data_IF_382395999097
#
_entry.id   IF_382395999097
#
_cell.length_a   1.000
_cell.length_b   1.000
_cell.length_c   1.000
_cell.angle_alpha   90.00
_cell.angle_beta   90.00
_cell.angle_gamma   90.00
#
_symmetry.space_group_name_H-M   'P 1'
#
loop_
_entity.id
_entity.type
_entity.pdbx_description
1 polymer ?
#
# COMPACT_ATOMS: atom_id res chain seq x y z
N UNK A 1 -3.80 21.65 3.22
CA UNK A 1 -3.11 20.30 3.58
C UNK A 1 -3.59 19.57 2.35
N UNK A 2 -2.85 18.70 1.90
CA UNK A 2 -2.98 17.71 1.43
C UNK A 2 -3.67 16.20 2.02
N UNK A 3 -4.84 15.54 1.35
CA UNK A 3 -5.32 14.38 2.15
C UNK A 3 -5.20 13.23 1.67
N UNK A 4 -4.92 12.73 0.80
CA UNK A 4 -4.03 11.57 -0.21
C UNK A 4 -3.24 11.47 0.09
N UNK A 5 -2.77 10.21 0.60
CA UNK A 5 -1.28 10.12 1.16
C UNK A 5 -0.06 9.76 -0.08
N UNK A 6 1.22 9.42 0.35
CA UNK A 6 2.03 9.44 -0.56
C UNK A 6 3.32 8.13 -0.08
N UNK A 7 2.77 7.02 -0.45
CA UNK A 7 3.79 5.97 -0.59
C UNK A 7 5.35 5.87 -1.48
N UNK A 8 6.40 6.15 -0.83
CA UNK A 8 7.68 5.90 -1.93
C UNK A 8 8.04 5.07 -1.87
N UNK A 9 8.88 4.46 -2.80
CA UNK A 9 9.80 2.79 -2.69
C UNK A 9 11.01 3.63 -2.18
N UNK A 10 11.70 2.87 -1.11
CA UNK A 10 13.06 3.50 -1.03
C UNK A 10 14.31 2.53 -1.88
N UNK A 11 15.16 2.94 -2.50
CA UNK A 11 16.12 1.89 -2.98
C UNK A 11 17.24 3.22 -2.97
N UNK A 12 18.07 2.88 -4.19
CA UNK A 12 19.39 3.32 -4.24
C UNK A 12 19.37 5.14 -4.09
N UNK A 13 18.73 5.11 -4.92
CA UNK A 13 18.32 6.54 -5.28
C UNK A 13 17.70 7.48 -4.16
N UNK A 14 16.88 6.92 -3.11
CA UNK A 14 16.19 7.47 -2.49
C UNK A 14 17.19 7.17 -0.66
N UNK A 15 18.21 6.71 -0.38
CA UNK A 15 18.11 5.46 1.12
C UNK A 15 19.45 6.55 1.84
N UNK A 16 19.62 7.86 1.37
CA UNK A 16 20.67 8.79 1.68
C UNK A 16 20.25 9.34 2.50
N UNK A 17 20.03 9.92 3.82
CA UNK A 17 19.63 10.84 5.14
C UNK A 17 19.18 11.85 4.30
N UNK A 18 20.07 13.31 3.35
CA UNK A 18 19.44 14.28 2.53
C UNK A 18 18.32 13.42 1.95
N UNK A 19 18.33 12.97 0.94
CA UNK A 19 17.60 12.70 -0.04
C UNK A 19 15.84 12.39 0.98
N UNK A 20 16.33 11.15 2.06
CA UNK A 20 14.99 10.86 3.08
C UNK A 20 14.62 12.65 3.43
N UNK A 21 15.20 13.12 3.83
CA UNK A 21 14.83 14.67 4.57
C UNK A 21 14.31 15.21 3.54
N UNK A 22 14.64 15.26 2.30
CA UNK A 22 13.86 15.89 1.50
C UNK A 22 12.80 15.18 0.40
N UNK A 23 12.64 13.92 0.65
CA UNK A 23 11.15 13.37 -0.09
C UNK A 23 10.49 13.57 1.02
N UNK A 24 10.40 13.59 2.68
CA UNK A 24 10.02 13.58 3.77
C UNK A 24 9.33 15.19 3.65
N UNK A 25 9.73 16.79 3.18
CA UNK A 25 9.87 17.57 2.56
C UNK A 25 9.03 17.82 1.76
N UNK A 26 8.72 17.05 0.72
CA UNK A 26 8.29 17.12 -0.33
C UNK A 26 6.89 16.49 -0.46
N UNK A 27 6.53 15.69 0.29
CA UNK A 27 5.30 14.73 0.29
C UNK A 27 5.46 13.57 1.12
N UNK A 28 5.88 13.21 1.27
CA UNK A 28 6.31 11.45 1.54
C UNK A 28 5.86 11.31 3.17
N UNK A 29 4.74 10.52 2.88
CA UNK A 29 3.74 9.84 4.17
C UNK A 29 4.01 8.08 4.69
N UNK A 30 4.87 7.17 3.72
CA UNK A 30 5.11 6.25 4.00
C UNK A 30 5.77 5.33 2.89
N UNK A 31 7.07 5.04 3.57
CA UNK A 31 8.25 4.50 3.24
C UNK A 31 7.95 2.82 3.08
N UNK A 32 8.28 2.62 1.51
CA UNK A 32 8.13 0.95 1.52
C UNK A 32 9.47 0.86 0.87
N UNK A 33 9.89 -0.21 1.46
CA UNK A 33 10.96 -1.33 1.53
C UNK A 33 10.26 -2.62 0.66
N UNK A 34 11.13 -2.36 -0.59
CA UNK A 34 10.79 -3.95 -1.46
C UNK A 34 12.20 -5.01 -0.83
N UNK A 35 11.68 -5.88 -0.10
CA UNK A 35 12.24 -7.27 0.11
C UNK A 35 12.32 -7.71 -1.10
N UNK A 36 12.15 -7.86 -2.36
CA UNK A 36 12.51 -8.32 -3.58
C UNK A 36 14.50 -8.05 -3.84
N UNK A 37 14.44 -6.93 -2.79
CA UNK A 37 15.69 -6.53 -3.57
C UNK A 37 16.75 -5.75 -2.22
N UNK A 38 17.96 -5.77 -2.03
CA UNK A 38 18.42 -5.46 -1.04
C UNK A 38 18.82 -6.64 -0.12
N UNK A 39 19.52 -6.42 0.61
CA UNK A 39 20.18 -7.30 1.98
C UNK A 39 19.57 -7.17 3.23
N UNK A 40 19.34 -7.41 4.41
CA UNK A 40 18.99 -7.03 5.77
C UNK A 40 19.88 -6.06 6.51
N UNK A 41 21.14 -6.25 5.99
CA UNK A 41 21.78 -5.09 6.34
C UNK A 41 21.97 -3.71 5.92
N UNK A 42 21.29 -3.49 4.77
CA UNK A 42 20.81 -2.44 3.83
C UNK A 42 19.06 -1.90 4.24
N UNK A 43 18.37 -2.99 4.48
CA UNK A 43 16.96 -2.30 5.00
C UNK A 43 17.63 -2.02 6.46
N UNK A 44 18.26 -2.72 7.23
CA UNK A 44 18.34 -2.23 9.09
C UNK A 44 18.85 -0.79 9.16
N UNK A 45 19.69 -0.40 8.01
CA UNK A 45 20.08 1.25 8.05
C UNK A 45 18.91 2.21 7.49
N UNK A 46 18.13 1.59 6.18
CA UNK A 46 17.26 2.37 5.76
C UNK A 46 16.65 2.56 7.03
N UNK A 47 15.99 1.75 7.91
CA UNK A 47 15.09 1.58 8.64
C UNK A 47 15.62 2.60 9.99
N UNK A 48 16.80 2.57 10.33
CA UNK A 48 17.44 3.26 11.06
C UNK A 48 17.52 4.70 10.88
N UNK A 49 17.65 5.39 9.55
CA UNK A 49 17.56 6.92 9.16
C UNK A 49 16.14 7.05 9.39
N UNK A 50 14.98 6.37 8.54
CA UNK A 50 13.62 6.56 8.55
C UNK A 50 13.25 7.28 10.39
N UNK A 51 13.58 6.38 11.16
CA UNK A 51 12.93 6.48 12.46
C UNK A 51 13.85 7.71 12.95
N UNK A 52 15.06 7.87 12.65
CA UNK A 52 16.33 8.96 13.65
C UNK A 52 15.40 10.35 12.92
N UNK A 53 15.01 10.24 11.52
CA UNK A 53 14.84 11.29 10.92
C UNK A 53 13.49 12.06 11.25
N UNK A 54 12.14 11.10 11.98
CA UNK A 54 11.07 11.54 12.40
C UNK A 54 11.20 12.31 13.14
N UNK A 55 11.86 12.67 14.39
CA UNK A 55 12.31 13.79 15.26
C UNK A 55 12.52 15.07 14.72
N UNK A 56 13.26 15.17 13.70
CA UNK A 56 13.84 16.08 12.45
C UNK A 56 12.96 16.53 12.02
N UNK A 57 11.65 16.00 11.32
CA UNK A 57 10.99 16.33 10.67
C UNK A 57 9.70 16.38 11.17
N UNK A 58 9.58 16.24 12.19
CA UNK A 58 8.29 16.95 13.08
C UNK A 58 6.94 15.98 12.76
N UNK A 59 7.04 15.10 11.94
CA UNK A 59 5.94 13.84 11.75
C UNK A 59 6.11 12.78 11.53
N UNK A 60 5.49 11.75 11.90
CA UNK A 60 5.48 10.41 11.62
C UNK A 60 5.97 9.95 10.03
N UNK A 61 6.28 8.70 9.92
CA UNK A 61 6.84 8.22 8.34
C UNK A 61 6.44 6.82 8.89
N UNK A 62 5.35 6.23 8.15
CA UNK A 62 5.15 4.45 8.30
C UNK A 62 6.23 3.84 7.34
N UNK A 63 6.91 2.63 7.70
CA UNK A 63 7.37 2.12 7.09
C UNK A 63 6.79 0.84 7.10
N UNK A 64 6.55 0.56 5.35
CA UNK A 64 5.77 -0.77 4.92
C UNK A 64 6.52 -2.00 4.18
N UNK A 65 7.08 -2.62 4.68
CA UNK A 65 7.69 -3.84 4.63
C UNK A 65 6.68 -4.65 3.24
N UNK A 66 7.18 -4.93 2.10
CA UNK A 66 6.94 -5.51 0.74
C UNK A 66 7.21 -6.62 0.69
N UNK A 67 6.75 -7.99 1.03
CA UNK A 67 7.03 -9.22 0.96
C UNK A 67 7.10 -9.41 -0.71
N UNK A 68 8.14 -10.25 -1.16
CA UNK A 68 8.29 -10.87 -2.55
C UNK A 68 7.11 -11.53 -2.83
N UNK A 69 6.35 -12.60 -2.16
CA UNK A 69 5.62 -13.45 -2.39
C UNK A 69 5.77 -14.65 -3.44
N UNK A 70 5.19 -15.53 -3.79
CA UNK A 70 5.38 -16.26 -4.99
C UNK A 70 5.86 -16.04 -6.52
N UNK A 71 6.81 -15.15 -7.11
CA UNK A 71 6.97 -14.51 -7.78
C UNK A 71 8.37 -15.32 -8.36
N UNK A 72 7.42 -15.91 -9.58
CA UNK A 72 8.67 -16.73 -10.74
C UNK A 72 9.31 -15.55 -10.94
N UNK A 73 10.89 -16.03 -11.13
CA UNK A 73 11.80 -15.45 -12.12
C UNK A 73 12.41 -16.05 -12.52
N UNK A 74 13.54 -15.72 -13.43
CA UNK A 74 14.53 -15.89 -13.58
C UNK A 74 15.56 -16.40 -13.48
N UNK A 75 16.79 -17.52 -13.18
CA UNK A 75 17.90 -16.97 -12.67
C UNK A 75 19.27 -16.47 -13.24
N UNK A 76 19.75 -16.57 -13.22
CA UNK A 76 21.45 -15.79 -13.84
C UNK A 76 21.85 -16.23 -14.92
N UNK A 77 22.01 -15.67 -16.38
CA UNK A 77 22.62 -15.57 -17.46
C UNK A 77 24.22 -15.77 -17.36
N UNK A 78 24.71 -16.57 -18.07
CA UNK A 78 25.80 -16.00 -18.44
C UNK A 78 26.30 -14.54 -19.29
N UNK A 79 27.10 -13.77 -18.68
CA UNK A 79 26.98 -12.50 -18.86
C UNK A 79 25.38 -11.27 -18.06
N UNK A 80 25.02 -12.17 -17.51
CA UNK A 80 24.29 -11.14 -17.50
C UNK A 80 22.58 -10.95 -18.09
N UNK A 81 22.47 -11.12 -19.16
CA UNK A 81 21.70 -11.43 -20.09
C UNK A 81 21.69 -11.80 -21.60
N UNK A 82 20.82 -11.61 -22.23
CA UNK A 82 20.54 -12.21 -23.66
C UNK A 82 19.45 -11.89 -24.20
N UNK A 83 19.88 -11.56 -25.55
CA UNK A 83 18.63 -11.15 -26.68
C UNK A 83 17.98 -12.81 -27.18
N UNK A 84 16.74 -13.09 -26.92
CA UNK A 84 15.93 -13.79 -27.62
C UNK A 84 15.33 -13.31 -28.97
N UNK A 85 15.74 -14.43 -29.89
CA UNK A 85 15.09 -13.69 -31.33
C UNK A 85 14.32 -14.84 -31.40
N UNK A 86 12.99 -13.98 -31.97
CA UNK A 86 11.84 -14.86 -32.38
C UNK A 86 12.14 -15.55 -33.72
N UNK A 87 11.24 -17.03 -33.73
CA UNK A 87 11.35 -18.11 -33.84
C UNK A 87 12.45 -19.03 -33.60
N UNK A 88 13.17 -18.68 -32.81
CA UNK A 88 14.35 -19.55 -32.16
C UNK A 88 13.61 -20.45 -31.22
N UNK A 89 14.90 -21.36 -30.64
CA UNK A 89 14.13 -22.24 -29.79
C UNK A 89 14.55 -22.13 -28.07
N UNK A 90 14.06 -21.48 -27.37
CA UNK A 90 14.54 -21.83 -25.77
C UNK A 90 13.59 -22.73 -24.71
N UNK A 91 14.59 -22.79 -23.99
CA UNK A 91 14.64 -24.10 -22.73
C UNK A 91 14.05 -23.68 -21.27
N UNK A 92 12.89 -23.29 -21.03
CA UNK A 92 12.86 -23.11 -19.21
C UNK A 92 13.30 -24.70 -18.60
N UNK A 93 14.33 -24.70 -17.79
CA UNK A 93 14.48 -25.64 -16.85
C UNK A 93 14.52 -25.90 -15.94
N UNK A 94 14.50 -26.81 -14.92
CA UNK A 94 14.59 -27.13 -13.19
C UNK A 94 15.77 -27.13 -12.83
N UNK A 95 17.09 -27.51 -13.47
CA UNK A 95 18.41 -27.61 -13.61
C UNK A 95 19.11 -26.21 -13.10
N UNK A 96 19.68 -26.05 -12.02
CA UNK A 96 20.75 -25.46 -11.35
C UNK A 96 21.81 -25.16 -12.32
N UNK A 97 21.55 -24.29 -13.79
CA UNK A 97 22.91 -23.91 -14.52
C UNK A 97 22.41 -22.69 -15.04
N UNK A 98 23.50 -22.10 -15.28
CA UNK A 98 23.82 -20.69 -15.79
C UNK A 98 22.77 -20.15 -17.46
N UNK A 99 22.15 -19.29 -17.45
CA UNK A 99 20.85 -19.38 -18.56
C UNK A 99 21.84 -18.56 -19.67
N UNK A 100 21.49 -18.89 -21.30
CA UNK A 100 22.28 -18.77 -22.22
C UNK A 100 20.96 -18.17 -23.34
N UNK A 101 21.42 -18.36 -24.19
CA UNK A 101 20.40 -17.81 -25.35
C UNK A 101 19.32 -19.05 -25.67
N UNK A 102 20.17 -20.81 -25.40
CA UNK A 102 19.28 -21.39 -25.66
C UNK A 102 18.57 -22.24 -24.31
N UNK A 103 18.94 -21.56 -23.26
CA UNK A 103 18.08 -21.85 -22.21
C UNK A 103 18.37 -21.40 -20.62
N UNK A 104 17.21 -21.71 -19.48
CA UNK A 104 17.37 -20.81 -18.36
C UNK A 104 16.45 -21.47 -17.29
N UNK A 105 17.21 -21.23 -15.48
CA UNK A 105 16.32 -21.50 -14.71
C UNK A 105 15.70 -20.92 -14.02
N UNK A 106 14.27 -21.65 -13.90
CA UNK A 106 13.38 -20.67 -12.91
C UNK A 106 13.46 -20.83 -11.85
N UNK A 107 13.16 -19.87 -10.83
CA UNK A 107 13.11 -19.97 -9.40
C UNK A 107 12.12 -20.84 -8.63
N UNK A 108 11.12 -21.38 -9.69
CA UNK A 108 10.05 -22.38 -8.75
C UNK A 108 9.92 -23.38 -10.07
N UNK A 109 10.42 -24.41 -9.85
CA UNK A 109 11.52 -25.62 -11.14
C UNK A 109 9.63 -26.21 -11.03
N UNK A 110 8.84 -26.72 -9.50
CA UNK A 110 7.91 -27.36 -9.69
C UNK A 110 6.44 -27.21 -10.31
N UNK A 111 6.92 -25.87 -11.32
CA UNK A 111 5.94 -25.16 -12.18
C UNK A 111 6.10 -25.31 -13.33
N UNK A 112 6.99 -26.07 -13.50
CA UNK A 112 7.42 -26.66 -14.95
C UNK A 112 6.83 -27.65 -15.47
N UNK A 113 6.44 -28.59 -14.30
CA UNK A 113 6.14 -29.62 -14.83
C UNK A 113 4.47 -30.05 -15.18
N UNK A 114 3.48 -28.50 -14.47
CA UNK A 114 2.13 -28.63 -14.91
C UNK A 114 2.03 -28.00 -16.26
N UNK A 115 3.50 -27.75 -17.12
CA UNK A 115 3.39 -27.07 -18.54
C UNK A 115 2.95 -27.99 -19.70
N UNK A 116 2.01 -27.38 -20.67
CA UNK A 116 1.15 -28.00 -21.57
C UNK A 116 1.75 -27.62 -22.76
N UNK A 117 1.77 -28.73 -24.04
CA UNK A 117 2.56 -27.95 -25.38
C UNK A 117 1.56 -26.71 -25.88
N UNK A 118 1.52 -26.05 -26.46
CA UNK A 118 1.07 -24.68 -26.67
C UNK A 118 0.75 -23.66 -25.52
N UNK A 119 0.90 -23.79 -24.50
CA UNK A 119 0.99 -22.74 -23.55
C UNK A 119 1.98 -21.81 -23.62
N UNK A 120 1.65 -20.18 -23.31
CA UNK A 120 1.85 -18.95 -23.05
C UNK A 120 2.77 -18.47 -22.01
N UNK A 121 4.37 -18.46 -22.57
CA UNK A 121 5.07 -18.27 -20.89
C UNK A 121 6.25 -16.29 -21.46
N UNK A 122 5.25 -15.41 -20.41
CA UNK A 122 5.80 -14.26 -20.48
C UNK A 122 7.56 -14.31 -20.17
N UNK A 123 8.26 -13.67 -20.30
CA UNK A 123 9.90 -13.01 -19.92
C UNK A 123 9.59 -12.08 -19.31
N UNK A 124 10.63 -11.22 -18.50
CA UNK A 124 10.91 -9.97 -18.66
C UNK A 124 9.73 -8.84 -18.60
N UNK A 125 8.74 -9.55 -17.59
CA UNK A 125 7.51 -8.79 -17.42
C UNK A 125 6.22 -8.33 -18.31
N UNK A 126 6.52 -9.54 -19.29
CA UNK A 126 5.63 -9.29 -20.52
C UNK A 126 6.12 -8.90 -21.95
N UNK A 127 7.57 -8.36 -22.02
CA UNK A 127 8.25 -8.12 -23.05
C UNK A 127 8.35 -9.02 -24.04
N UNK A 128 9.15 -10.39 -23.88
CA UNK A 128 9.19 -11.77 -24.70
C UNK A 128 8.15 -12.85 -24.34
N UNK A 129 7.42 -13.32 -25.34
CA UNK A 129 6.90 -14.08 -25.17
C UNK A 129 7.19 -15.68 -25.85
N UNK A 130 7.07 -16.40 -25.55
CA UNK A 130 7.42 -17.96 -25.36
C UNK A 130 5.68 -19.08 -25.81
N UNK A 131 6.13 -19.76 -26.36
CA UNK A 131 5.40 -21.00 -26.90
C UNK A 131 5.70 -22.33 -26.57
N UNK A 132 4.81 -22.87 -25.82
CA UNK A 132 5.88 -23.99 -24.75
C UNK A 132 5.60 -25.46 -26.51
N UNK A 133 6.61 -25.66 -26.86
CA UNK A 133 6.11 -26.71 -27.93
C UNK A 133 6.56 -28.11 -27.19
N UNK A 134 6.98 -28.61 -26.06
CA UNK A 134 7.11 -30.19 -25.78
C UNK A 134 7.60 -30.04 -24.47
N UNK A 135 7.17 -30.50 -23.18
CA UNK A 135 7.83 -31.22 -22.27
C UNK A 135 9.07 -32.14 -22.49
N UNK A 136 9.91 -32.14 -22.09
CA UNK A 136 11.05 -33.35 -22.27
C UNK A 136 12.30 -33.32 -20.69
N UNK A 137 11.92 -33.86 -20.38
CA UNK A 137 12.34 -34.32 -19.22
C UNK A 137 12.07 -33.76 -17.24
N UNK A 138 10.92 -32.74 -17.81
CA UNK A 138 10.92 -32.19 -16.69
C UNK A 138 11.32 -29.81 -16.97
N UNK A 139 11.61 -30.34 -17.96
CA UNK A 139 12.27 -28.86 -19.16
C UNK A 139 11.09 -29.00 -19.74
N UNK A 140 10.86 -27.07 -19.82
CA UNK A 140 9.49 -26.62 -21.20
C UNK A 140 10.37 -26.28 -22.30
N UNK A 141 10.52 -27.06 -23.32
CA UNK A 141 11.37 -26.59 -24.61
C UNK A 141 9.93 -25.54 -25.10
N UNK A 142 10.16 -24.56 -25.26
CA UNK A 142 9.53 -23.33 -26.43
C UNK A 142 10.49 -23.16 -27.59
N UNK A 143 9.09 -22.47 -27.97
CA UNK A 143 9.73 -21.33 -29.48
C UNK A 143 9.03 -19.61 -28.81
N UNK A 144 10.14 -18.77 -29.31
CA UNK A 144 10.19 -17.91 -29.31
C UNK A 144 9.10 -16.79 -29.93
N UNK A 145 8.18 -16.78 -29.66
CA UNK A 145 6.63 -16.22 -30.63
C UNK A 145 7.04 -14.69 -30.19
N UNK A 146 7.14 -13.49 -29.31
CA UNK A 146 8.05 -13.02 -29.88
C UNK A 146 9.60 -12.75 -28.29
N UNK A 147 10.62 -11.53 -29.90
CA UNK A 147 11.54 -11.98 -29.20
C UNK A 147 11.82 -10.13 -28.75
N UNK A 148 13.43 -10.14 -27.61
CA UNK A 148 13.52 -9.15 -27.18
C UNK A 148 14.57 -9.55 -25.99
N UNK A 149 15.28 -8.42 -25.44
CA UNK A 149 16.41 -9.07 -24.20
C UNK A 149 15.55 -9.37 -22.94
N UNK A 150 15.95 -10.00 -22.39
CA UNK A 150 16.05 -10.50 -20.90
C UNK A 150 17.05 -11.00 -20.06
N UNK A 151 17.28 -10.61 -18.69
CA UNK A 151 18.26 -10.23 -17.90
C UNK A 151 17.82 -11.14 -16.64
N UNK A 152 19.05 -11.47 -15.82
CA UNK A 152 18.87 -12.18 -14.69
C UNK A 152 17.72 -11.74 -13.72
N UNK A 153 17.16 -12.60 -12.86
CA UNK A 153 16.19 -12.37 -12.25
C UNK A 153 14.53 -11.46 -11.82
N UNK A 154 14.68 -11.32 -14.06
CA UNK A 154 13.52 -10.94 -14.16
C UNK A 154 12.20 -11.96 -14.52
N UNK A 155 10.68 -11.09 -14.26
CA UNK A 155 9.72 -11.83 -13.84
C UNK A 155 9.32 -12.81 -14.76
N UNK A 156 8.75 -13.74 -14.35
CA UNK A 156 8.08 -15.15 -15.49
C UNK A 156 6.60 -15.06 -15.07
N UNK A 157 6.03 -14.78 -16.11
CA UNK A 157 4.47 -15.08 -16.05
C UNK A 157 3.37 -16.92 -16.43
N UNK A 158 3.43 -16.83 -15.77
CA UNK A 158 2.97 -18.56 -16.18
C UNK A 158 1.95 -18.51 -16.79
N UNK A 159 1.22 -19.53 -17.34
CA UNK A 159 -0.59 -19.69 -17.37
C UNK A 159 -1.39 -19.94 -16.54
N UNK A 160 -2.70 -19.35 -17.08
CA UNK A 160 -3.69 -19.18 -15.86
C UNK A 160 -4.02 -20.72 -15.17
N UNK A 161 -3.48 -20.31 -13.93
CA UNK A 161 -3.80 -21.51 -13.04
C UNK A 161 -2.59 -21.85 -12.44
N UNK A 162 -1.96 -21.87 -12.85
CA UNK A 162 -0.45 -22.44 -12.59
C UNK A 162 0.14 -21.88 -10.96
N UNK A 163 0.63 -22.29 -9.75
CA UNK A 163 0.64 -21.57 -8.49
C UNK A 163 0.73 -21.86 -7.38
N UNK A 164 2.18 -21.54 -6.70
CA UNK A 164 2.42 -21.99 -5.58
C UNK A 164 1.45 -22.39 -4.64
N UNK A 165 1.84 -23.29 -3.50
CA UNK A 165 0.89 -23.57 -2.91
C UNK A 165 0.22 -22.61 -1.83
N UNK A 166 1.81 -22.00 -1.21
CA UNK A 166 1.75 -20.89 -0.50
C UNK A 166 1.52 -19.71 -0.96
N UNK A 167 1.18 -18.58 -0.27
CA UNK A 167 1.51 -17.15 -0.53
C UNK A 167 2.49 -16.53 -0.05
N UNK A 168 3.06 -17.48 1.13
CA UNK A 168 4.48 -17.37 2.11
C UNK A 168 5.56 -18.55 1.43
N UNK A 169 6.54 -17.73 0.77
CA UNK A 169 7.79 -18.50 0.39
C UNK A 169 8.55 -18.27 2.00
N UNK A 170 9.55 -19.71 1.70
CA UNK A 170 10.80 -19.30 2.93
C UNK A 170 11.07 -18.46 2.93
N UNK A 171 11.82 -17.57 2.21
CA UNK A 171 12.22 -16.74 1.83
C UNK A 171 11.50 -15.08 2.49
N UNK A 172 9.87 -15.20 2.33
CA UNK A 172 8.53 -14.25 3.05
C UNK A 172 9.22 -14.70 4.58
N UNK A 173 9.33 -15.48 4.94
CA UNK A 173 9.11 -16.11 6.40
C UNK A 173 10.12 -15.49 7.05
N UNK A 174 11.50 -15.55 6.50
CA UNK A 174 12.63 -14.72 7.37
C UNK A 174 12.53 -13.12 6.79
N UNK A 175 11.87 -12.95 5.86
CA UNK A 175 11.92 -11.50 5.44
C UNK A 175 10.98 -10.86 6.98
N UNK A 176 9.67 -11.37 6.61
CA UNK A 176 8.84 -10.89 7.92
C UNK A 176 9.63 -11.28 9.31
N UNK A 177 10.43 -12.14 9.68
CA UNK A 177 10.79 -12.31 10.81
C UNK A 177 11.46 -10.44 10.74
N UNK A 178 12.30 -10.13 9.82
CA UNK A 178 13.74 -9.68 9.81
C UNK A 178 12.36 -8.09 10.45
N UNK A 179 11.58 -8.21 9.55
CA UNK A 179 10.81 -6.70 9.74
C UNK A 179 10.10 -6.46 10.95
N UNK A 180 9.96 -7.51 11.51
CA UNK A 180 9.00 -8.07 12.76
C UNK A 180 9.96 -6.85 14.02
N UNK A 181 11.06 -7.82 14.13
CA UNK A 181 12.60 -7.63 14.72
C UNK A 181 12.93 -5.79 14.82
N UNK A 182 12.44 -5.42 13.71
CA UNK A 182 13.09 -3.93 13.23
C UNK A 182 11.32 -2.99 13.18
N UNK A 183 10.64 -3.18 13.79
CA UNK A 183 9.36 -2.48 14.26
C UNK A 183 8.68 -2.09 13.12
N UNK A 184 8.66 -2.74 11.69
CA UNK A 184 7.83 -2.06 10.89
C UNK A 184 5.89 -1.83 11.01
N UNK A 185 5.83 -1.26 10.32
CA UNK A 185 4.47 -0.38 10.34
C UNK A 185 3.07 -1.00 9.67
N UNK A 186 3.54 -1.36 8.43
CA UNK A 186 2.69 -2.82 7.36
C UNK A 186 3.39 -3.23 7.58
N UNK A 187 2.98 -4.76 6.53
CA UNK A 187 3.21 -5.59 5.87
C UNK A 187 2.23 -5.87 4.69
N UNK A 188 3.16 -5.31 3.27
CA UNK A 188 2.08 -6.15 2.52
C UNK A 188 2.31 -7.39 1.74
N UNK A 189 1.96 -7.87 1.61
CA UNK A 189 1.43 -9.37 1.00
C UNK A 189 1.52 -9.95 -0.80
N UNK A 190 2.57 -10.01 -1.40
CA UNK A 190 2.49 -10.54 -2.41
C UNK A 190 1.76 -11.49 -2.91
N UNK A 191 1.14 -11.13 -4.23
CA UNK A 191 -0.31 -12.47 -5.34
C UNK A 191 -1.28 -12.77 -4.08
N UNK A 192 -1.76 -12.43 -3.56
CA UNK A 192 -2.79 -12.90 -2.45
C UNK A 192 -3.55 -13.17 -3.44
N UNK A 193 -4.80 -14.28 -3.29
CA UNK A 193 -5.36 -15.05 -3.93
C UNK A 193 -6.76 -15.00 -2.96
N UNK A 194 -6.95 -15.12 -1.80
CA UNK A 194 -8.17 -15.84 -1.22
C UNK A 194 -7.88 -14.99 0.78
N UNK A 195 -8.84 -15.67 1.25
CA UNK A 195 -9.15 -15.48 2.39
C UNK A 195 -7.94 -16.05 3.24
N UNK A 196 -7.71 -17.47 2.71
CA UNK A 196 -6.53 -18.26 3.74
C UNK A 196 -5.50 -18.06 3.29
N UNK A 197 -4.79 -17.13 2.02
CA UNK A 197 -3.78 -16.61 2.22
C UNK A 197 -3.18 -15.93 3.06
N UNK A 198 -4.50 -14.96 3.48
CA UNK A 198 -4.30 -14.03 4.66
C UNK A 198 -4.08 -14.96 5.81
N UNK A 199 -5.00 -15.68 6.15
CA UNK A 199 -5.19 -16.46 7.33
C UNK A 199 -3.77 -17.61 7.70
N UNK A 200 -3.13 -17.45 6.65
CA UNK A 200 -1.87 -17.66 6.68
C UNK A 200 -0.75 -16.99 7.18
N UNK A 201 -0.61 -15.84 6.62
CA UNK A 201 -0.09 -15.07 7.16
C UNK A 201 -0.16 -14.85 8.70
N UNK A 202 -1.30 -14.46 8.39
CA UNK A 202 -1.84 -14.02 10.54
C UNK A 202 -1.08 -15.45 11.16
N UNK A 203 -1.89 -16.60 10.79
CA UNK A 203 -0.95 -17.77 12.08
C UNK A 203 0.61 -17.65 12.14
N UNK A 204 1.35 -17.63 11.06
CA UNK A 204 2.99 -17.20 11.36
C UNK A 204 2.85 -16.36 12.39
N UNK A 205 2.22 -14.59 12.01
CA UNK A 205 1.92 -13.89 12.89
C UNK A 205 1.52 -14.01 14.55
N UNK A 206 0.56 -14.77 14.59
CA UNK A 206 0.63 -15.16 15.85
C UNK A 206 1.15 -16.16 16.54
N UNK A 207 1.93 -17.48 15.86
CA UNK A 207 2.98 -18.50 15.91
C UNK A 207 4.17 -17.60 16.85
N UNK A 208 4.26 -16.16 16.07
CA UNK A 208 5.79 -15.31 16.86
C UNK A 208 4.98 -14.41 17.74
N UNK A 209 3.76 -14.37 18.75
CA UNK A 209 3.23 -13.46 19.27
C UNK A 209 3.27 -12.06 18.52
N UNK A 210 3.71 -11.92 17.34
CA UNK A 210 3.44 -10.52 16.67
C UNK A 210 1.85 -9.77 16.36
N UNK A 211 1.91 -8.84 16.13
CA UNK A 211 0.57 -8.28 15.73
C UNK A 211 0.89 -6.91 14.81
N UNK A 212 0.82 -7.56 13.52
CA UNK A 212 1.49 -5.66 12.51
C UNK A 212 0.08 -6.06 11.35
N UNK A 213 -0.59 -4.77 11.10
CA UNK A 213 -1.31 -4.95 10.14
C UNK A 213 -1.20 -5.09 8.98
N UNK A 214 -1.84 -5.43 7.89
CA UNK A 214 -1.50 -6.85 6.93
C UNK A 214 -2.03 -5.98 5.82
N UNK A 215 -1.30 -5.89 4.59
CA UNK A 215 -1.98 -5.06 3.14
C UNK A 215 -1.75 -6.17 1.89
N UNK A 216 -3.08 -6.31 1.65
CA UNK A 216 -3.06 -7.48 0.69
C UNK A 216 -2.66 -6.78 -0.60
N UNK A 217 -1.71 -7.19 -1.58
CA UNK A 217 -1.64 -6.62 -3.05
C UNK A 217 -2.51 -7.69 -4.35
N UNK A 218 -3.49 -6.89 -4.77
CA UNK A 218 -4.63 -6.98 -5.46
C UNK A 218 -3.74 -7.17 -7.19
N UNK A 219 -3.17 -8.67 -7.18
CA UNK A 219 -2.31 -8.71 -8.39
C UNK A 219 -2.50 -9.68 -9.25
N UNK A 220 -3.65 -10.27 -8.87
CA UNK A 220 -4.41 -11.75 -9.50
C UNK A 220 -5.91 -11.71 -9.58
N UNK A 221 -5.96 -12.21 -10.67
CA UNK A 221 -7.50 -12.19 -10.76
C UNK A 221 -8.46 -12.50 -9.95
N UNK A 222 -7.63 -13.95 -9.24
CA UNK A 222 -8.30 -14.39 -8.14
C UNK A 222 -8.80 -13.44 -6.63
N UNK A 223 -8.10 -12.85 -6.74
CA UNK A 223 -7.75 -11.69 -5.65
C UNK A 223 -8.91 -10.39 -6.08
N UNK A 224 -9.88 -10.26 -6.78
CA UNK A 224 -10.11 -9.53 -7.95
C UNK A 224 -11.47 -9.79 -6.85
N UNK A 225 -11.86 -11.52 -7.85
CA UNK A 225 -13.20 -12.33 -7.50
C UNK A 225 -13.32 -12.63 -5.84
N UNK A 226 -12.23 -12.37 -5.44
CA UNK A 226 -12.53 -13.02 -3.36
C UNK A 226 -12.36 -11.80 -2.82
N UNK A 227 -12.42 -10.86 -3.24
CA UNK A 227 -12.16 -9.56 -2.47
C UNK A 227 -13.12 -8.79 -1.53
N UNK A 228 -13.98 -9.48 -1.42
CA UNK A 228 -15.26 -9.53 -0.41
C UNK A 228 -14.40 -10.43 0.88
N UNK A 229 -14.41 -11.70 1.07
CA UNK A 229 -13.73 -12.16 1.56
C UNK A 229 -12.27 -12.10 2.54
N UNK A 230 -11.87 -11.22 1.29
CA UNK A 230 -10.27 -10.81 1.82
C UNK A 230 -10.15 -9.62 2.48
N UNK A 231 -11.26 -8.36 2.36
CA UNK A 231 -11.15 -6.93 2.75
C UNK A 231 -11.46 -7.29 4.54
N UNK A 232 -12.21 -7.97 5.33
CA UNK A 232 -12.41 -8.00 7.12
C UNK A 232 -11.60 -8.88 7.30
N UNK A 233 -10.35 -9.16 6.39
CA UNK A 233 -8.84 -9.66 7.58
C UNK A 233 -8.30 -9.05 7.21
N UNK A 234 -8.03 -8.10 6.33
CA UNK A 234 -6.72 -6.86 6.08
C UNK A 234 -6.73 -5.89 6.87
N UNK A 235 -5.73 -4.43 6.67
CA UNK A 235 -5.85 -3.49 7.37
C UNK A 235 -5.31 -2.72 5.77
N UNK A 236 -5.20 -2.72 5.20
CA UNK A 236 -5.34 -2.17 4.00
C UNK A 236 -5.09 -3.13 2.71
N UNK A 237 -4.99 -2.49 1.46
CA UNK A 237 -5.39 -3.27 0.22
C UNK A 237 -4.60 -2.32 -0.90
N UNK A 238 -4.00 -2.95 -1.92
CA UNK A 238 -2.94 -2.07 -2.35
C UNK A 238 -3.02 -2.65 -4.14
N UNK A 239 -3.75 -1.93 -4.91
CA UNK A 239 -4.02 -2.26 -6.45
C UNK A 239 -2.41 -1.95 -6.89
N UNK A 240 -1.65 -3.20 -7.48
CA UNK A 240 -0.80 -3.02 -8.24
C UNK A 240 -0.89 -3.65 -9.71
N UNK A 241 -1.06 -2.26 -10.14
CA UNK A 241 -1.15 -2.53 -12.26
C UNK A 241 -0.62 -3.26 -12.86
N UNK A 242 1.16 -2.99 -12.24
CA UNK A 242 2.05 -3.64 -13.26
C UNK A 242 1.63 -5.28 -12.83
N UNK A 243 1.82 -5.83 -11.91
CA UNK A 243 1.65 -7.79 -12.02
C UNK A 243 -0.49 -7.94 -12.48
N UNK A 244 -0.70 -7.32 -12.03
CA UNK A 244 -2.50 -7.47 -12.23
C UNK A 244 -2.97 -7.74 -13.88
N UNK A 245 -1.82 -6.44 -14.76
CA UNK A 245 -2.12 -6.07 -15.85
C UNK A 245 -1.58 -7.06 -16.49
N UNK A 246 -0.45 -8.03 -16.16
CA UNK A 246 -0.06 -9.54 -16.48
C UNK A 246 -1.34 -10.35 -16.55
N UNK A 247 -2.20 -10.39 -15.52
CA UNK A 247 -2.67 -11.58 -15.65
C UNK A 247 -4.39 -11.41 -15.41
N UNK A 248 -4.72 -10.13 -16.26
CA UNK A 248 -6.00 -9.74 -16.75
C UNK A 248 -5.53 -9.18 -18.08
N UNK A 249 -6.86 -8.87 -18.87
CA UNK A 249 -6.37 -7.93 -20.06
C UNK A 249 -6.20 -6.59 -19.61
N UNK A 250 -5.34 -6.07 -20.24
CA UNK A 250 -4.60 -4.46 -19.51
C UNK A 250 -6.27 -3.71 -19.83
N UNK A 251 -6.96 -3.72 -20.71
CA UNK A 251 -8.17 -2.77 -20.25
C UNK A 251 -9.23 -3.01 -19.70
N UNK A 252 -8.95 -4.11 -18.88
CA UNK A 252 -10.04 -4.44 -17.79
C UNK A 252 -9.33 -4.10 -16.42
N UNK A 253 -7.69 -3.72 -16.52
CA UNK A 253 -7.43 -2.77 -15.02
C UNK A 253 -7.80 -1.56 -14.24
N UNK A 254 -8.14 -0.93 -15.15
CA UNK A 254 -8.68 0.43 -14.93
C UNK A 254 -10.36 0.01 -14.26
N UNK A 255 -11.15 -0.57 -14.65
CA UNK A 255 -12.33 -1.17 -14.32
C UNK A 255 -12.51 -1.97 -12.74
N UNK A 256 -10.84 -2.51 -12.92
CA UNK A 256 -11.15 -3.49 -11.82
C UNK A 256 -10.00 -2.46 -10.32
N UNK A 257 -9.62 -1.45 -10.97
CA UNK A 257 -8.96 -0.81 -10.03
C UNK A 257 -10.00 0.26 -9.43
N UNK A 258 -11.31 0.60 -10.17
CA UNK A 258 -12.19 1.34 -9.77
C UNK A 258 -13.38 0.40 -8.84
N UNK A 259 -13.24 -0.58 -9.22
CA UNK A 259 -14.11 -1.71 -8.33
C UNK A 259 -13.46 -1.86 -7.22
N UNK A 260 -12.19 -2.10 -6.55
CA UNK A 260 -11.35 -2.83 -5.66
C UNK A 260 -11.46 -1.12 -4.40
N UNK A 261 -11.27 -0.02 -5.59
CA UNK A 261 -11.34 1.14 -4.43
C UNK A 261 -12.51 1.32 -3.73
N UNK A 262 -13.53 0.85 -4.62
CA UNK A 262 -15.20 1.59 -4.30
C UNK A 262 -15.14 -0.07 -3.05
N UNK A 263 -14.97 -0.91 -3.43
CA UNK A 263 -15.41 -1.69 -2.24
C UNK A 263 -14.26 -2.30 -0.88
N UNK A 264 -13.03 -1.55 -1.24
CA UNK A 264 -12.04 -1.31 -0.05
C UNK A 264 -13.00 -0.30 0.62
N UNK A 265 -13.57 0.85 0.19
CA UNK A 265 -13.77 2.02 0.49
C UNK A 265 -15.31 1.48 1.86
N UNK A 266 -16.38 1.00 1.02
CA UNK A 266 -17.62 0.39 1.88
C UNK A 266 -16.81 -0.16 3.08
N UNK A 267 -16.00 -1.08 2.81
CA UNK A 267 -15.54 -2.41 4.07
C UNK A 267 -14.83 -1.30 4.80
N UNK A 268 -14.49 -0.05 4.90
CA UNK A 268 -13.66 0.95 5.75
C UNK A 268 -12.55 0.96 5.93
N UNK A 269 -11.51 0.16 4.60
CA UNK A 269 -9.86 -0.39 4.41
C UNK A 269 -9.53 0.17 3.29
N UNK A 270 -8.62 1.04 4.49
CA UNK A 270 -7.17 1.58 3.34
C UNK A 270 -6.95 1.10 2.30
N UNK A 271 -7.09 1.80 1.02
CA UNK A 271 -6.35 1.38 -0.47
C UNK A 271 -5.29 1.96 -1.10
N UNK A 272 -4.15 1.52 -1.03
CA UNK A 272 -3.19 2.19 -1.99
C UNK A 272 -3.37 1.87 -3.64
N UNK A 273 -3.45 3.03 -4.49
CA UNK A 273 -3.15 2.49 -6.18
C UNK A 273 -1.52 2.23 -6.04
N UNK A 274 -1.30 1.70 -7.16
CA UNK A 274 0.50 1.52 -6.82
C UNK A 274 0.80 0.99 -8.42
N UNK A 275 2.51 1.09 -8.44
CA UNK A 275 3.24 0.94 -10.01
C UNK A 275 2.50 1.71 -10.93
N UNK A 276 3.44 2.41 -11.72
CA UNK A 276 3.46 2.84 -13.44
C UNK A 276 2.32 4.05 -12.73
N UNK A 277 2.52 5.38 -12.41
CA UNK A 277 1.89 6.26 -11.77
C UNK A 277 2.78 7.42 -12.11
N UNK A 278 4.18 7.88 -12.52
CA UNK A 278 4.66 8.22 -12.82
C UNK A 278 5.91 8.00 -13.79
N UNK A 279 5.92 7.04 -14.76
CA UNK A 279 6.84 5.94 -14.75
C UNK A 279 7.95 6.55 -15.81
N UNK A 280 7.77 7.51 -16.66
CA UNK A 280 8.55 8.37 -16.76
C UNK A 280 9.46 9.47 -16.23
N UNK A 281 9.06 9.70 -15.18
CA UNK A 281 9.88 10.26 -14.37
C UNK A 281 10.95 9.85 -13.86
N UNK A 282 11.28 8.33 -14.09
CA UNK A 282 12.15 7.79 -13.56
C UNK A 282 13.39 8.14 -14.02
N UNK A 283 13.42 8.32 -15.54
CA UNK A 283 14.34 9.09 -16.48
C UNK A 283 14.16 10.55 -17.00
N UNK A 284 13.26 10.99 -16.76
CA UNK A 284 12.64 12.22 -17.13
C UNK A 284 12.45 13.33 -16.02
N UNK A 285 12.45 14.29 -16.17
CA UNK A 285 12.40 15.45 -15.09
C UNK A 285 10.40 15.99 -15.11
N UNK A 286 9.71 15.27 -16.16
CA UNK A 286 8.38 15.87 -16.21
C UNK A 286 7.49 14.35 -16.54
N UNK A 287 6.86 14.48 -16.11
CA UNK A 287 5.57 13.07 -16.58
C UNK A 287 4.81 13.54 -17.63
N UNK A 288 4.19 12.61 -18.78
CA UNK A 288 3.09 12.58 -19.60
C UNK A 288 2.10 13.07 -18.87
N UNK A 289 1.64 13.73 -19.95
CA UNK A 289 -0.26 13.58 -19.46
C UNK A 289 -0.99 12.74 -19.05
N UNK A 290 -0.42 11.60 -19.66
CA UNK A 290 -1.13 10.40 -19.33
C UNK A 290 -0.80 10.04 -17.61
N UNK A 291 -0.29 10.18 -17.54
CA UNK A 291 0.53 9.68 -16.19
C UNK A 291 0.07 10.99 -14.94
N UNK A 292 -0.52 12.30 -15.90
CA UNK A 292 -1.15 12.92 -14.41
C UNK A 292 -2.39 12.49 -14.50
N UNK A 293 -3.17 12.75 -15.51
CA UNK A 293 -4.85 12.16 -15.87
C UNK A 293 -4.47 10.56 -14.72
N UNK A 294 -3.75 9.71 -15.16
CA UNK A 294 -3.87 8.37 -14.14
C UNK A 294 -4.07 8.91 -12.52
N UNK A 295 -3.15 9.75 -12.24
CA UNK A 295 -2.74 10.10 -10.94
C UNK A 295 -4.15 10.63 -10.24
N UNK A 296 -4.92 11.60 -11.04
CA UNK A 296 -6.05 12.15 -11.09
C UNK A 296 -6.96 11.42 -10.61
N UNK A 297 -7.04 10.22 -11.85
CA UNK A 297 -8.30 9.62 -11.31
C UNK A 297 -8.37 8.64 -10.27
N UNK A 298 -7.07 8.23 -9.85
CA UNK A 298 -7.03 7.26 -8.58
C UNK A 298 -7.50 8.11 -7.53
N UNK A 299 -7.24 9.58 -7.48
CA UNK A 299 -7.52 10.34 -6.52
C UNK A 299 -9.64 10.81 -6.32
N UNK A 300 -10.22 10.61 -7.69
CA UNK A 300 -11.34 11.24 -7.79
C UNK A 300 -11.90 9.39 -7.34
N UNK A 301 -11.46 8.79 -7.84
CA UNK A 301 -11.78 7.05 -7.05
C UNK A 301 -11.83 6.83 -5.82
N UNK A 302 -11.23 7.99 -5.07
CA UNK A 302 -10.97 8.66 -4.20
C UNK A 302 -9.93 7.49 -2.81
N UNK A 303 -8.74 7.21 -3.71
CA UNK A 303 -7.99 5.88 -2.92
C UNK A 303 -7.28 7.05 -1.85
N UNK A 304 -6.85 6.08 -0.56
CA UNK A 304 -6.34 6.27 0.30
C UNK A 304 -4.89 6.99 0.03
N UNK A 305 -4.39 6.57 -0.75
CA UNK A 305 -2.68 6.55 -1.15
C UNK A 305 -2.73 6.18 -2.69
N UNK A 306 -1.61 6.89 -3.15
CA UNK A 306 -0.86 6.55 -4.21
C UNK A 306 0.58 6.44 -4.42
N UNK A 307 1.12 5.72 -4.76
CA UNK A 307 2.52 5.10 -4.98
C UNK A 307 3.60 5.15 -5.82
N UNK A 308 4.36 5.98 -5.85
CA UNK A 308 5.67 5.38 -6.43
C UNK A 308 6.62 4.12 -5.97
N UNK A 309 6.81 4.00 -7.49
CA UNK A 309 7.67 2.58 -7.39
C UNK A 309 9.28 3.18 -7.79
N UNK A 310 9.93 2.41 -9.03
CA UNK A 310 11.17 2.99 -9.67
C UNK A 310 11.10 4.43 -9.42
N UNK A 311 10.11 5.20 -9.89
CA UNK A 311 10.80 6.30 -9.73
C UNK A 311 11.17 7.29 -8.37
N UNK A 312 10.95 6.58 -7.52
CA UNK A 312 11.30 6.52 -6.01
C UNK A 312 12.50 5.84 -5.19
N UNK A 313 12.60 4.35 -6.03
CA UNK A 313 13.68 4.05 -5.72
C UNK A 313 15.15 3.55 -6.80
N UNK A 314 14.88 3.98 -7.93
CA UNK A 314 16.23 4.14 -8.45
C UNK A 314 15.87 5.11 -9.92
N UNK A 315 15.13 5.71 -9.89
CA UNK A 315 14.66 7.25 -10.48
C UNK A 315 15.71 7.86 -10.01
N UNK A 316 16.40 8.93 -11.49
CA UNK A 316 17.03 10.27 -11.47
C UNK A 316 16.42 11.53 -10.87
N UNK A 317 15.40 11.13 -10.64
CA UNK A 317 14.48 12.36 -9.77
C UNK A 317 13.49 12.21 -8.93
N UNK A 318 14.16 11.38 -7.98
CA UNK A 318 12.81 11.10 -7.16
C UNK A 318 11.91 11.75 -5.87
N UNK A 319 13.31 12.80 -5.59
CA UNK A 319 12.29 14.48 -4.68
C UNK A 319 10.84 14.61 -5.90
N UNK A 320 12.04 15.05 -6.87
CA UNK A 320 10.52 15.99 -8.12
C UNK A 320 9.64 15.40 -8.70
N UNK A 321 9.69 14.07 -8.35
CA UNK A 321 8.94 12.45 -8.54
C UNK A 321 7.74 12.93 -7.22
N UNK A 322 8.08 13.11 -6.51
CA UNK A 322 6.93 13.19 -5.17
C UNK A 322 6.68 14.81 -5.03
N UNK A 323 7.13 15.50 -5.37
CA UNK A 323 6.86 16.91 -5.36
C UNK A 323 5.40 17.42 -6.46
N UNK A 324 5.60 16.50 -7.69
CA UNK A 324 4.73 16.62 -8.53
C UNK A 324 3.52 15.66 -8.28
N UNK A 325 3.43 14.69 -7.68
CA UNK A 325 3.06 13.74 -7.08
C UNK A 325 1.82 14.16 -5.92
N UNK A 326 2.61 15.14 -5.31
CA UNK A 326 2.06 15.99 -4.00
C UNK A 326 1.13 17.09 -5.24
N UNK A 327 1.66 18.26 -5.90
CA UNK A 327 1.06 19.36 -6.67
C UNK A 327 0.07 18.48 -7.33
N UNK A 328 -0.51 17.25 -8.31
CA UNK A 328 -1.30 16.47 -8.54
C UNK A 328 -2.52 16.94 -7.28
N UNK A 329 -1.98 15.77 -6.49
CA UNK A 329 -2.86 15.22 -5.28
C UNK A 329 -3.77 16.86 -4.91
N UNK A 330 -2.79 18.16 -4.68
CA UNK A 330 -3.47 19.04 -4.09
C UNK A 330 -4.33 19.64 -4.89
N UNK A 331 -3.62 19.60 -6.26
CA UNK A 331 -4.82 20.36 -7.12
C UNK A 331 -5.91 19.51 -7.53
N UNK A 332 -6.35 18.40 -7.66
CA UNK A 332 -7.46 17.46 -7.93
C UNK A 332 -8.28 17.28 -6.47
N UNK A 333 -7.73 17.51 -5.17
CA UNK A 333 -8.38 17.72 -4.10
C UNK A 333 -9.66 18.35 -3.98
N UNK A 334 -8.85 19.56 -4.65
CA UNK A 334 -9.65 21.29 -4.22
C UNK A 334 -10.93 20.89 -5.50
N UNK A 335 -11.07 19.88 -6.78
CA UNK A 335 -11.73 19.74 -7.08
C UNK A 335 -12.77 18.76 -7.29
N UNK A 336 -12.62 17.68 -6.36
CA UNK A 336 -13.69 16.89 -5.81
C UNK A 336 -14.46 17.18 -5.25
N UNK A 337 -15.80 16.94 -5.79
CA UNK A 337 -17.21 17.12 -4.74
C UNK A 337 -17.03 16.68 -3.66
N UNK A 338 -17.58 17.39 -2.74
CA UNK A 338 -17.91 17.26 -1.17
C UNK A 338 -18.59 15.34 -1.78
N UNK A 339 -18.65 14.33 -0.81
CA UNK A 339 -18.95 13.11 -0.76
C UNK A 339 -20.52 13.54 -0.36
N UNK A 340 -21.32 13.51 -1.12
CA UNK A 340 -22.63 12.79 -1.29
C UNK A 340 -23.25 11.51 -0.42
N UNK A 341 -23.11 12.00 0.86
CA UNK A 341 -23.63 10.43 2.12
C UNK A 341 -24.98 10.16 1.56
N UNK A 342 -24.49 9.18 0.82
CA UNK A 342 -26.17 8.59 0.31
C UNK A 342 -26.56 8.16 1.13
N UNK A 343 -28.13 7.52 1.33
CA UNK A 343 -29.20 7.43 2.01
C UNK A 343 -28.62 6.02 2.05
N UNK A 344 -28.43 5.36 2.87
CA UNK A 344 -28.65 3.40 3.22
C UNK A 344 -29.03 3.21 3.00
N UNK A 345 -28.78 1.62 1.69
CA UNK A 345 -29.42 0.76 1.83
C UNK A 345 -30.28 0.12 2.40
N UNK A 346 -31.54 0.08 2.67
CA UNK A 346 -32.40 -0.49 4.07
C UNK A 346 -31.70 -2.28 4.50
N UNK A 347 -31.24 -2.54 5.36
CA UNK A 347 -30.86 -3.53 6.39
C UNK A 347 -29.82 -3.79 6.47
N UNK A 348 -28.90 -2.91 6.19
CA UNK A 348 -27.38 -2.55 6.43
C UNK A 348 -26.97 -2.34 8.20
N UNK A 349 -27.28 -3.27 9.20
CA UNK A 349 -26.66 -2.98 10.40
C UNK A 349 -25.02 -2.63 10.43
N UNK A 350 -24.88 -1.46 10.99
CA UNK A 350 -23.38 -1.24 11.29
C UNK A 350 -22.80 -0.90 12.68
N UNK A 351 -21.65 -1.34 13.77
CA UNK A 351 -21.15 -1.77 14.65
C UNK A 351 -21.42 0.13 15.05
N UNK A 352 -21.61 -0.12 16.33
CA UNK A 352 -21.23 1.67 17.14
C UNK A 352 -20.10 2.13 16.69
N UNK A 353 -18.92 2.10 16.39
CA UNK A 353 -17.77 2.98 15.87
C UNK A 353 -18.28 3.72 14.53
N UNK A 354 -18.79 3.01 13.53
CA UNK A 354 -19.62 3.57 12.25
C UNK A 354 -19.97 4.21 12.29
N UNK A 355 -21.49 3.64 13.16
CA UNK A 355 -22.24 4.92 12.96
C UNK A 355 -22.20 6.01 13.95
N UNK A 356 -21.00 6.75 14.62
CA UNK A 356 -20.59 7.55 15.35
C UNK A 356 -19.32 8.17 14.31
N UNK A 357 -18.89 7.59 13.54
CA UNK A 357 -17.97 8.48 12.59
C UNK A 357 -18.47 9.12 11.68
N UNK A 358 -19.40 8.34 10.76
CA UNK A 358 -20.67 8.73 10.31
C UNK A 358 -21.67 9.69 10.75
N UNK A 359 -21.95 9.82 11.99
CA UNK A 359 -22.94 11.02 12.79
C UNK A 359 -21.50 12.23 13.27
N UNK A 360 -20.46 11.70 13.09
CA UNK A 360 -19.52 13.04 13.60
C UNK A 360 -19.17 13.76 12.12
N UNK A 361 -19.17 13.00 11.28
CA UNK A 361 -19.00 13.73 9.63
C UNK A 361 -20.50 14.73 9.31
N UNK A 362 -21.33 14.25 9.58
CA UNK A 362 -22.42 15.23 9.32
C UNK A 362 -22.43 16.27 10.27
N UNK A 363 -22.34 16.32 11.29
CA UNK A 363 -22.23 17.22 12.44
C UNK A 363 -21.14 18.52 11.89
N UNK A 364 -19.82 17.36 11.86
CA UNK A 364 -18.54 18.45 11.23
C UNK A 364 -19.44 19.71 10.16
N UNK A 365 -20.01 19.19 9.18
CA UNK A 365 -20.71 19.48 7.91
C UNK A 365 -21.55 20.64 8.75
N UNK A 366 -22.66 20.21 9.28
CA UNK A 366 -23.53 21.03 9.89
C UNK A 366 -23.21 22.17 10.60
N UNK A 367 -21.85 22.11 11.14
CA UNK A 367 -21.44 23.18 12.08
C UNK A 367 -20.21 24.22 11.36
N UNK A 368 -19.82 23.63 10.29
CA UNK A 368 -19.05 24.11 9.97
C UNK A 368 -18.00 24.03 10.66
N UNK A 369 -17.40 23.01 11.30
CA UNK A 369 -16.54 22.34 12.44
C UNK A 369 -15.36 22.93 11.69
N UNK A 370 -14.36 23.11 12.49
CA UNK A 370 -12.81 22.91 12.23
C UNK A 370 -12.09 22.24 11.88
N UNK A 371 -12.05 21.18 12.40
CA UNK A 371 -11.38 19.69 12.72
C UNK A 371 -12.59 18.76 13.66
N UNK A 372 -12.39 17.52 12.98
CA UNK A 372 -12.93 16.33 13.82
C UNK A 372 -11.91 15.62 14.81
N UNK A 373 -12.28 15.77 15.52
CA UNK A 373 -10.85 14.99 16.59
C UNK A 373 -11.43 13.65 16.80
N UNK A 374 -10.52 12.92 17.11
CA UNK A 374 -10.64 11.17 17.44
C UNK A 374 -9.68 10.66 18.17
N UNK A 375 -10.32 10.48 19.41
CA UNK A 375 -9.28 10.15 20.17
C UNK A 375 -9.01 8.24 19.20
N UNK A 376 -8.29 7.60 19.83
CA UNK A 376 -7.99 6.17 19.34
C UNK A 376 -6.68 5.68 19.82
N UNK A 377 -7.00 4.75 19.89
CA UNK A 377 -5.91 3.26 20.69
C UNK A 377 -5.59 2.35 19.47
N UNK A 378 -6.48 2.29 18.69
CA UNK A 378 -5.69 1.36 17.66
C UNK A 378 -5.39 1.85 15.86
N UNK A 379 -6.38 2.99 15.81
CA UNK A 379 -6.36 4.17 14.80
C UNK A 379 -7.80 3.54 14.10
N UNK A 380 -8.36 2.80 14.48
CA UNK A 380 -9.96 2.23 13.83
C UNK A 380 -11.12 3.15 14.00
N UNK A 381 -11.04 4.53 14.70
CA UNK A 381 -11.79 5.49 15.02
C UNK A 381 -11.51 6.63 13.71
N UNK A 382 -9.92 6.71 13.72
CA UNK A 382 -9.70 7.81 12.68
C UNK A 382 -10.10 7.30 11.28
N UNK A 383 -9.63 5.54 11.06
CA UNK A 383 -9.60 4.79 10.01
C UNK A 383 -11.62 5.19 9.48
N UNK A 384 -12.55 4.77 10.42
CA UNK A 384 -13.33 5.46 10.12
C UNK A 384 -14.15 6.69 9.25
N UNK A 385 -13.54 7.86 9.94
CA UNK A 385 -13.84 8.64 9.82
C UNK A 385 -13.11 8.85 8.64
N UNK A 386 -12.09 8.50 8.18
CA UNK A 386 -11.15 9.21 6.88
C UNK A 386 -11.82 8.10 5.82
N UNK A 387 -12.62 7.14 5.97
CA UNK A 387 -13.01 6.41 4.84
C UNK A 387 -14.43 7.11 4.24
N UNK A 388 -15.37 8.11 5.47
CA UNK A 388 -16.62 8.80 4.96
C UNK A 388 -16.00 10.23 4.30
N UNK A 389 -14.52 10.52 4.08
CA UNK A 389 -14.17 11.57 3.68
C UNK A 389 -14.95 12.97 3.77
N UNK A 390 -14.81 13.27 4.90
CA UNK A 390 -15.24 14.50 5.35
C UNK A 390 -14.07 15.59 5.10
N UNK A 391 -15.12 17.19 4.44
CA UNK A 391 -14.38 17.95 4.86
C UNK A 391 -13.41 18.65 5.18
N UNK A 392 -13.95 18.42 6.80
CA UNK A 392 -13.71 19.05 8.06
C UNK A 392 -11.76 18.19 8.15
N UNK A 393 -10.63 18.95 8.82
CA UNK A 393 -9.21 17.89 8.86
C UNK A 393 -9.69 17.38 9.89
N UNK A 394 -9.10 15.69 9.57
CA UNK A 394 -9.25 14.93 10.45
C UNK A 394 -7.87 14.77 11.65
N UNK A 395 -8.04 15.08 12.76
CA UNK A 395 -7.15 14.89 13.73
C UNK A 395 -7.19 13.90 14.69
N UNK A 396 -5.89 12.52 14.69
CA UNK A 396 -6.45 11.90 15.38
C UNK A 396 -5.20 11.67 16.65
N UNK A 397 -6.21 11.71 17.61
CA UNK A 397 -5.35 11.47 18.98
C UNK A 397 -5.18 10.21 19.90
N UNK A 398 -3.60 9.61 19.76
CA UNK A 398 -3.19 8.53 20.23
C UNK A 398 -2.28 8.71 21.37
N UNK A 399 -1.64 7.87 22.16
CA UNK A 399 -1.08 7.75 23.04
C UNK A 399 0.23 6.63 22.41
N UNK A 400 -0.22 5.79 21.19
CA UNK A 400 0.76 4.81 20.84
C UNK A 400 1.67 5.49 19.49
N UNK A 401 2.49 5.71 19.74
CA UNK A 401 3.86 6.22 18.42
C UNK A 401 3.29 5.30 17.10
N UNK A 402 3.23 4.00 17.69
CA UNK A 402 3.27 2.86 16.30
C UNK A 402 1.98 3.33 15.29
N UNK A 403 1.12 3.48 16.35
CA UNK A 403 -0.62 3.66 15.76
C UNK A 403 -0.43 5.20 15.18
N UNK A 404 0.41 6.11 15.51
CA UNK A 404 0.52 7.56 15.07
C UNK A 404 1.23 7.36 13.63
N UNK A 405 2.36 6.54 13.23
CA UNK A 405 2.87 5.84 12.36
C UNK A 405 1.74 5.33 11.56
N UNK A 406 1.31 4.45 11.44
CA UNK A 406 0.23 3.45 11.25
C UNK A 406 -0.69 4.42 10.38
N UNK A 407 -1.36 5.49 11.12
CA UNK A 407 -2.63 6.15 10.61
C UNK A 407 -1.99 7.68 9.61
N UNK A 408 -0.47 7.30 9.28
CA UNK A 408 0.11 8.10 8.23
C UNK A 408 -0.64 7.78 6.67
N UNK A 409 -0.87 6.32 6.55
CA UNK A 409 -1.85 5.60 5.49
C UNK A 409 -2.86 6.01 4.90
N UNK A 410 -3.85 6.45 5.87
CA UNK A 410 -5.48 6.76 6.26
C UNK A 410 -5.43 8.77 5.59
N UNK A 411 -6.53 8.04 4.41
CA UNK A 411 -6.59 9.47 3.98
C UNK A 411 -7.10 10.35 5.12
N UNK A 412 -6.78 12.27 4.85
CA UNK A 412 -6.60 13.20 5.34
C UNK A 412 -6.09 13.30 7.03
N UNK A 413 -6.04 11.74 7.39
CA UNK A 413 -5.82 12.05 9.11
C UNK A 413 -4.37 12.53 9.60
N UNK A 414 -3.95 13.47 10.35
CA UNK A 414 -3.23 14.11 11.12
C UNK A 414 -2.72 13.97 12.42
N UNK A 415 -1.85 12.81 12.77
CA UNK A 415 -1.92 12.17 14.34
C UNK A 415 -0.97 12.98 15.36
N UNK A 416 -1.36 12.84 16.29
CA UNK A 416 -0.88 13.73 17.46
C UNK A 416 -0.40 12.77 18.72
N UNK A 417 0.72 12.39 19.09
CA UNK A 417 0.92 11.57 20.32
C UNK A 417 0.68 12.34 21.81
N UNK A 418 -0.32 12.06 22.20
CA UNK A 418 -0.71 12.48 23.56
C UNK A 418 -0.59 11.45 25.10
N UNK A 419 -1.05 12.01 25.96
CA UNK A 419 -0.73 11.44 27.26
C UNK A 419 -1.84 10.21 27.17
N UNK A 420 -1.99 8.99 28.12
CA UNK A 420 -3.45 8.52 28.59
C UNK A 420 -4.17 9.75 29.64
N UNK A 421 -5.28 9.39 28.94
CA UNK A 421 -6.62 10.52 30.27
C UNK A 421 -7.54 9.76 30.41
N UNK A 422 -8.28 9.87 31.97
CA UNK A 422 -8.76 8.82 32.79
C UNK A 422 -10.31 9.42 32.31
N UNK A 423 -10.44 10.51 32.07
CA UNK A 423 -11.49 11.02 32.14
C UNK A 423 -12.37 11.93 30.98
N UNK A 424 -13.38 12.50 30.70
CA UNK A 424 -13.66 13.15 29.70
C UNK A 424 -13.91 14.80 29.51
N UNK A 425 -13.41 14.75 30.85
CA UNK A 425 -12.58 16.21 31.51
C UNK A 425 -11.18 16.19 31.03
N UNK A 426 -10.88 15.57 31.39
CA UNK A 426 -9.24 15.23 30.77
C UNK A 426 -9.26 15.55 29.58
N UNK A 427 -10.06 14.25 28.70
CA UNK A 427 -10.33 14.90 27.08
C UNK A 427 -10.04 16.20 27.07
N UNK A 428 -11.10 16.38 27.42
CA UNK A 428 -10.99 18.46 26.54
C UNK A 428 -9.99 18.81 26.73
N UNK A 429 -9.38 18.80 28.21
CA UNK A 429 -7.82 19.66 28.57
C UNK A 429 -7.26 19.24 27.41
N UNK A 430 -6.82 18.20 27.37
CA UNK A 430 -5.88 17.64 26.20
C UNK A 430 -5.91 17.83 25.17
N UNK A 431 -7.56 18.04 24.32
CA UNK A 431 -7.87 18.37 22.99
C UNK A 431 -6.98 20.09 23.11
N UNK A 432 -7.79 20.31 24.03
CA UNK A 432 -7.37 22.04 23.70
C UNK A 432 -6.05 22.62 23.92
N UNK A 433 -5.53 21.83 24.90
CA UNK A 433 -4.01 22.26 25.09
C UNK A 433 -2.91 21.66 24.14
N UNK A 434 -3.39 20.32 23.17
CA UNK A 434 -2.46 20.06 22.05
C UNK A 434 -2.72 20.86 21.06
N UNK A 435 -4.16 21.16 20.70
CA UNK A 435 -4.41 22.14 19.33
C UNK A 435 -4.20 23.29 19.35
N UNK A 436 -4.43 24.07 20.54
CA UNK A 436 -3.68 25.33 20.81
C UNK A 436 -2.85 25.37 20.35
N UNK A 437 -1.71 24.33 21.69
CA UNK A 437 -0.41 24.56 21.23
C UNK A 437 0.49 24.56 19.97
N UNK A 438 -0.17 23.51 19.52
CA UNK A 438 0.72 23.35 17.84
C UNK A 438 -0.26 24.76 16.82
N UNK A 439 -1.36 25.01 17.09
CA UNK A 439 -2.30 26.05 16.32
C UNK A 439 -2.98 25.61 14.93
N UNK A 440 -3.35 24.49 15.37
CA UNK A 440 -4.39 23.85 14.79
C UNK A 440 -5.73 24.36 14.92
N UNK A 441 -6.04 24.76 15.86
CA UNK A 441 -6.93 25.76 16.01
C UNK A 441 -6.93 26.46 16.86
N UNK A 442 -8.00 27.54 16.96
CA UNK A 442 -8.16 29.17 17.76
C UNK A 442 -9.36 28.99 18.67
N UNK A 443 -9.14 29.46 19.97
CA UNK A 443 -10.17 30.07 20.45
C UNK A 443 -11.62 30.27 19.85
N UNK A 444 -13.18 29.81 19.93
CA UNK A 444 -14.31 30.02 19.56
C UNK A 444 -14.43 28.99 18.51
N UNK A 445 -13.32 28.06 17.50
CA UNK A 445 -13.38 26.94 17.04
C UNK A 445 -14.29 26.28 17.46
N UNK A 446 -15.12 25.25 16.59
CA UNK A 446 -16.39 23.84 16.48
C UNK A 446 -15.15 23.00 16.43
N UNK A 447 -15.65 22.13 17.29
CA UNK A 447 -14.72 20.64 16.81
C UNK A 447 -15.72 19.85 17.27
N UNK A 448 -15.77 18.78 16.73
CA UNK A 448 -16.05 17.27 16.75
C UNK A 448 -15.34 16.42 17.44
N UNK A 449 -15.97 16.25 18.39
CA UNK A 449 -14.56 15.22 19.27
C UNK A 449 -15.49 13.52 19.05
N UNK A 450 -14.65 12.91 19.16
CA UNK A 450 -15.19 11.31 19.30
C UNK A 450 -14.06 10.13 19.90
N UNK A 451 -15.01 9.93 20.90
CA UNK A 451 -13.72 8.61 21.78
C UNK A 451 -14.83 7.37 22.01
N UNK A 452 -14.00 6.94 22.87
CA UNK A 452 -14.92 5.11 23.30
C UNK A 452 -15.24 5.37 25.09
N UNK A 453 -16.20 5.31 25.42
CA UNK A 453 -16.27 4.75 27.06
C UNK A 453 -17.03 3.26 27.34
N UNK A 454 -15.50 2.49 28.10
CA UNK A 454 -14.61 3.53 28.88
C UNK A 454 -13.00 3.79 28.18
N UNK A 455 -12.75 4.34 28.29
CA UNK A 455 -11.45 5.13 27.30
C UNK A 455 -10.91 3.84 27.25
N UNK A 456 -9.47 4.02 26.47
CA UNK A 456 -8.95 3.06 26.07
C UNK A 456 -8.86 1.57 25.68
N UNK A 457 -10.18 1.09 25.20
CA UNK A 457 -10.23 -0.02 25.09
C UNK A 457 -10.64 0.08 23.80
N UNK A 458 -10.41 -0.89 22.50
CA UNK A 458 -10.35 -1.10 21.23
C UNK A 458 -11.63 -1.66 21.28
N UNK A 459 -11.90 -0.56 19.80
CA UNK A 459 -13.05 -1.15 19.30
C UNK A 459 -14.36 -0.83 20.46
N UNK A 460 -14.66 0.03 21.02
CA UNK A 460 -15.62 0.76 22.47
C UNK A 460 -16.29 2.41 21.70
N UNK A 461 -15.33 2.81 20.08
CA UNK A 461 -15.93 3.79 20.05
C UNK A 461 -17.61 4.21 19.96
N UNK A 462 -18.25 4.84 20.68
CA UNK A 462 -19.44 5.07 21.15
C UNK A 462 -19.60 6.56 21.57
N UNK A 463 -18.96 7.59 22.04
CA UNK A 463 -18.83 8.78 21.97
C UNK A 463 -18.99 10.04 21.09
N UNK A 464 -20.00 11.25 20.93
CA UNK A 464 -19.67 12.00 20.32
C UNK A 464 -20.34 13.36 20.87
N UNK A 465 -19.06 14.54 20.93
CA UNK A 465 -18.99 15.44 21.51
C UNK A 465 -19.17 16.65 20.71
N UNK A 466 -19.64 17.81 20.96
CA UNK A 466 -19.88 18.86 20.21
C UNK A 466 -19.10 19.90 21.04
N UNK A 467 -17.80 20.53 20.95
CA UNK A 467 -17.10 21.63 21.73
C UNK A 467 -16.93 22.73 20.79
N UNK A 468 -16.99 23.90 22.00
CA UNK A 468 -16.42 24.92 21.20
C UNK A 468 -15.34 25.34 21.93
N UNK A 469 -13.77 25.78 21.17
CA UNK A 469 -12.68 25.54 22.48
C UNK A 469 -12.68 27.06 22.82
N UNK A 470 -12.45 26.63 24.33
CA UNK A 470 -12.37 27.82 25.35
C UNK A 470 -13.43 28.42 26.33
N UNK A 471 -14.74 27.48 25.52
CA UNK A 471 -16.25 27.25 26.85
C UNK A 471 -16.01 26.13 27.56
N UNK A 472 -15.23 26.11 29.05
CA UNK A 472 -15.40 25.39 29.71
C UNK A 472 -16.88 25.67 30.82
N UNK A 473 -17.97 24.67 30.20
CA UNK A 473 -19.38 25.04 31.07
C UNK A 473 -18.94 23.47 31.67
#
# INVERSE_FOLDING_TARGET
MRRTKIVCTIGPASASADVLDRLVGAGMDVARLNFSHGDYAWHAEVIHRIREGQARWGKPVAILQDLQGPKVRLDRFEGGGVELKTGATFTLTSRAILGTAAHVTISEPALLAELKAGDQVWLADGLVQLTVEAMEGGDARCRVSAGGPVGDHQGVVLPRGMRATSCLMPKDREDLKFGLEHGVDYVAVSFVRSAADIQEVRKVLRDRGAEVPLIAKIERAEAVQNLGGILPLVDGVMVARGDLGMEVPLEEVPLIQKEVVRQARLAKVPVIVATQMLESMVEHVRPTRAEVSDVATAIFERADAIMLSAETATGKHPVETVEVMARIAERVERSVAPPVWERRRQGEVQGFPQAIAEAACHAASDLGAKAIVAFTQSGSTARFISQERPEAPIIALTPSAEVQRRLTLCWGVSARLIRKVGSTDEMLEEVEATLLGDGSVRVNDVLVIISGAPMWVTGTTNLLKLHRVGERR
#
